data_IF_819757045015
#
_entry.id   IF_819757045015
#
_cell.length_a   1.000
_cell.length_b   1.000
_cell.length_c   1.000
_cell.angle_alpha   90.00
_cell.angle_beta   90.00
_cell.angle_gamma   90.00
#
_symmetry.space_group_name_H-M   'P 1'
#
loop_
_entity.id
_entity.type
_entity.pdbx_description
1 polymer ?
#
# COMPACT_ATOMS: atom_id res chain seq x y z
N UNK A 1 -26.65 89.42 20.18
CA UNK A 1 -27.07 89.93 21.77
C UNK A 1 -28.38 89.70 22.58
N UNK A 2 -27.62 88.68 23.68
CA UNK A 2 -27.10 89.63 24.76
C UNK A 2 -28.33 89.06 25.72
N UNK A 3 -28.26 88.70 27.16
CA UNK A 3 -28.89 88.69 28.14
C UNK A 3 -30.02 87.11 28.96
N UNK A 4 -29.28 86.35 29.33
CA UNK A 4 -28.95 86.42 30.79
C UNK A 4 -30.47 86.17 31.40
N UNK A 5 -30.52 84.80 32.20
CA UNK A 5 -31.26 84.41 33.89
C UNK A 5 -31.34 83.05 34.01
N UNK A 6 -30.54 82.71 34.57
CA UNK A 6 -30.22 82.38 36.13
C UNK A 6 -31.31 82.76 37.22
N UNK A 7 -31.29 81.57 38.47
CA UNK A 7 -31.54 81.08 38.99
C UNK A 7 -32.92 80.11 39.19
N UNK A 8 -33.03 78.99 39.55
CA UNK A 8 -32.96 78.99 41.07
C UNK A 8 -32.16 77.45 41.46
N UNK A 9 -31.58 77.20 42.60
CA UNK A 9 -31.63 75.92 43.19
C UNK A 9 -32.11 75.20 43.65
N UNK A 10 -32.21 73.91 43.78
CA UNK A 10 -32.37 73.10 44.95
C UNK A 10 -31.77 71.69 44.47
N UNK A 11 -31.26 71.03 44.47
CA UNK A 11 -30.44 70.79 46.59
C UNK A 11 -30.59 69.06 46.77
N UNK A 12 -29.40 68.99 45.90
CA UNK A 12 -29.13 67.04 46.41
C UNK A 12 -27.32 67.11 46.05
N UNK A 13 -26.57 67.37 46.66
CA UNK A 13 -24.88 66.70 46.73
C UNK A 13 -24.88 65.85 48.18
N UNK A 14 -24.68 64.72 47.33
CA UNK A 14 -23.29 63.80 48.27
C UNK A 14 -22.39 62.98 47.24
N UNK A 15 -21.43 63.85 47.29
CA UNK A 15 -19.61 63.17 47.25
C UNK A 15 -19.62 62.52 46.10
N UNK A 16 -19.20 62.28 45.06
CA UNK A 16 -17.84 62.83 44.52
C UNK A 16 -16.86 61.49 44.92
N UNK A 17 -16.56 60.75 43.83
CA UNK A 17 -15.23 60.62 43.19
C UNK A 17 -15.41 59.93 42.06
N UNK A 18 -14.65 60.51 40.93
CA UNK A 18 -14.25 60.70 39.72
C UNK A 18 -14.02 59.66 39.05
N UNK A 19 -14.07 59.58 37.29
CA UNK A 19 -14.33 59.00 35.91
C UNK A 19 -12.98 58.13 36.17
N UNK A 20 -12.99 56.98 35.25
CA UNK A 20 -12.18 56.43 34.42
C UNK A 20 -13.10 55.59 33.44
N UNK A 21 -12.93 56.85 31.94
CA UNK A 21 -13.89 56.03 31.33
C UNK A 21 -11.93 55.51 30.55
N UNK A 22 -12.15 54.41 30.11
CA UNK A 22 -11.26 53.73 29.10
C UNK A 22 -12.25 52.54 28.27
N UNK A 23 -11.19 52.60 27.02
CA UNK A 23 -12.45 51.89 25.71
C UNK A 23 -11.93 50.43 25.92
N UNK A 24 -12.27 49.78 24.37
CA UNK A 24 -11.72 49.08 24.01
C UNK A 24 -12.19 47.65 24.37
N UNK A 25 -13.19 46.66 23.18
CA UNK A 25 -12.56 45.34 22.64
C UNK A 25 -12.24 44.67 23.61
N UNK A 26 -13.02 43.68 24.13
CA UNK A 26 -12.88 42.30 24.78
C UNK A 26 -13.84 41.24 24.12
N UNK A 27 -12.95 40.85 22.11
CA UNK A 27 -13.71 40.16 21.29
C UNK A 27 -14.64 38.31 21.47
N UNK A 28 -15.79 39.27 20.83
CA UNK A 28 -16.62 37.65 21.14
C UNK A 28 -16.25 36.98 20.09
N UNK A 29 -15.98 35.44 20.22
CA UNK A 29 -15.24 34.71 19.31
C UNK A 29 -14.52 33.75 18.69
N UNK A 30 -13.27 33.48 19.57
CA UNK A 30 -12.54 31.81 19.08
C UNK A 30 -12.74 30.99 19.87
N UNK A 31 -13.43 29.87 20.40
CA UNK A 31 -13.52 29.18 20.93
C UNK A 31 -13.47 27.42 19.65
N UNK A 32 -12.92 27.43 18.92
CA UNK A 32 -12.48 26.00 18.13
C UNK A 32 -11.28 24.92 19.10
N UNK A 33 -10.49 25.62 19.96
CA UNK A 33 -9.65 23.93 21.24
C UNK A 33 -10.35 24.71 22.39
N UNK A 34 -11.47 23.55 22.45
CA UNK A 34 -11.25 22.92 24.03
C UNK A 34 -9.90 22.48 24.32
N UNK A 35 -9.29 22.76 25.29
CA UNK A 35 -7.67 22.48 25.47
C UNK A 35 -7.57 21.06 25.15
N UNK A 36 -6.58 20.97 24.59
CA UNK A 36 -5.91 19.27 24.35
C UNK A 36 -6.43 18.48 25.50
N UNK A 37 -6.19 18.75 26.89
CA UNK A 37 -6.33 18.41 27.98
C UNK A 37 -8.08 17.98 28.41
N UNK A 38 -8.79 18.60 27.92
CA UNK A 38 -10.33 18.48 27.89
C UNK A 38 -10.55 17.38 27.44
N UNK A 39 -10.08 17.31 26.17
CA UNK A 39 -10.38 16.17 25.15
C UNK A 39 -9.69 14.71 25.64
N UNK A 40 -8.62 15.34 26.62
CA UNK A 40 -7.95 14.46 27.18
C UNK A 40 -8.25 13.33 28.25
N UNK A 41 -9.22 14.67 29.07
CA UNK A 41 -10.15 14.13 30.23
C UNK A 41 -11.79 13.52 29.97
N UNK A 42 -11.67 13.53 28.64
CA UNK A 42 -13.31 13.02 28.08
C UNK A 42 -12.92 12.21 27.66
N UNK A 43 -11.62 11.30 26.93
CA UNK A 43 -11.23 9.77 26.56
C UNK A 43 -10.86 9.48 27.84
N UNK A 44 -10.50 10.01 28.71
CA UNK A 44 -10.25 9.01 30.00
C UNK A 44 -11.71 8.81 30.75
N UNK A 45 -12.30 9.63 30.88
CA UNK A 45 -13.57 9.31 31.44
C UNK A 45 -14.70 8.12 30.24
N UNK A 46 -14.39 8.44 29.22
CA UNK A 46 -15.41 7.34 28.14
C UNK A 46 -14.68 6.01 29.15
N UNK A 47 -15.81 5.74 29.44
CA UNK A 47 -15.88 3.96 30.12
C UNK A 47 -15.40 2.71 29.19
N UNK A 48 -14.95 2.38 28.73
CA UNK A 48 -14.59 1.49 28.01
C UNK A 48 -15.64 0.38 27.59
N UNK A 49 -16.65 0.86 26.72
CA UNK A 49 -17.47 -0.29 26.01
C UNK A 49 -17.17 -0.32 24.42
N UNK A 50 -15.79 -1.19 24.39
CA UNK A 50 -15.27 -1.37 22.98
C UNK A 50 -16.28 -2.86 23.70
N UNK A 51 -17.47 -2.79 22.88
CA UNK A 51 -17.99 -4.13 22.11
C UNK A 51 -17.03 -4.57 21.45
N UNK A 52 -15.83 -5.51 21.46
CA UNK A 52 -15.56 -6.38 20.47
C UNK A 52 -17.30 -6.99 19.41
N UNK A 53 -17.26 -6.60 18.80
CA UNK A 53 -18.23 -6.95 17.83
C UNK A 53 -17.12 -8.46 16.72
N UNK A 54 -17.39 -9.41 17.84
CA UNK A 54 -16.69 -10.81 17.15
C UNK A 54 -17.76 -10.84 15.48
N UNK A 55 -17.18 -10.67 14.59
CA UNK A 55 -17.72 -10.48 13.25
C UNK A 55 -17.54 -12.00 12.71
N UNK A 56 -18.86 -12.65 12.99
CA UNK A 56 -19.13 -14.00 12.98
C UNK A 56 -18.10 -14.06 11.29
N UNK A 57 -17.29 -15.40 11.18
CA UNK A 57 -16.85 -15.06 10.17
C UNK A 57 -17.55 -15.92 8.75
N UNK A 58 -17.98 -15.47 8.64
CA UNK A 58 -19.23 -15.85 7.46
C UNK A 58 -18.18 -17.07 6.59
N UNK A 59 -18.69 -18.20 6.45
CA UNK A 59 -17.83 -18.64 5.75
C UNK A 59 -17.87 -18.84 4.15
N UNK A 60 -19.10 -18.08 3.57
CA UNK A 60 -19.44 -17.95 2.67
C UNK A 60 -19.94 -16.50 1.91
N UNK A 61 -19.70 -15.97 1.06
CA UNK A 61 -20.12 -14.47 0.47
C UNK A 61 -20.93 -14.83 -0.39
N UNK A 62 -22.11 -13.94 -0.88
CA UNK A 62 -22.99 -13.36 -1.61
C UNK A 62 -22.49 -11.88 -2.09
N UNK A 63 -22.46 -11.75 -3.34
CA UNK A 63 -21.87 -10.44 -3.94
C UNK A 63 -22.81 -10.53 -4.76
N UNK A 64 -23.44 -9.08 -5.49
CA UNK A 64 -24.29 -8.94 -6.66
C UNK A 64 -23.23 -8.90 -7.86
N UNK A 65 -23.64 -9.88 -8.99
CA UNK A 65 -23.30 -9.69 -10.26
C UNK A 65 -22.71 -8.43 -10.84
N UNK A 66 -21.70 -8.51 -11.41
CA UNK A 66 -21.20 -6.82 -11.89
C UNK A 66 -21.73 -6.89 -13.21
N UNK A 67 -22.99 -6.30 -13.43
CA UNK A 67 -24.02 -6.35 -14.87
C UNK A 67 -23.06 -5.95 -16.07
N UNK A 68 -22.45 -5.99 -15.97
CA UNK A 68 -21.03 -5.58 -17.26
C UNK A 68 -20.09 -6.10 -17.65
N UNK A 69 -19.78 -7.14 -17.44
CA UNK A 69 -18.38 -7.57 -17.71
C UNK A 69 -18.90 -9.54 -17.72
N UNK A 70 -18.21 -9.65 -18.95
CA UNK A 70 -18.01 -10.96 -19.75
C UNK A 70 -16.98 -11.40 -19.60
N UNK A 71 -17.14 -13.29 -19.63
CA UNK A 71 -15.94 -13.38 -19.38
C UNK A 71 -15.21 -13.76 -20.80
N UNK A 72 -13.74 -13.09 -20.82
CA UNK A 72 -13.29 -13.48 -22.04
C UNK A 72 -12.35 -14.69 -21.76
N UNK A 73 -12.00 -15.19 -23.29
CA UNK A 73 -10.73 -16.31 -23.17
C UNK A 73 -9.42 -15.74 -23.69
N UNK A 74 -8.51 -15.86 -23.30
CA UNK A 74 -7.24 -14.86 -23.22
C UNK A 74 -6.57 -15.72 -24.86
N UNK A 75 -6.08 -14.60 -25.44
CA UNK A 75 -5.46 -15.04 -26.22
C UNK A 75 -3.81 -15.45 -26.51
N UNK A 76 -3.05 -15.76 -26.91
CA UNK A 76 -1.70 -16.30 -27.13
C UNK A 76 -0.40 -15.65 -26.03
N UNK A 77 -0.91 -14.50 -25.97
CA UNK A 77 0.11 -12.75 -25.53
C UNK A 77 -0.99 -11.95 -24.78
N UNK A 78 -2.14 -12.61 -24.44
CA UNK A 78 -3.28 -11.55 -23.86
C UNK A 78 -2.83 -11.26 -22.23
N UNK A 79 -2.29 -10.52 -21.95
CA UNK A 79 -2.02 -9.64 -20.09
C UNK A 79 -3.35 -8.88 -20.04
N UNK A 80 -3.94 -9.87 -18.71
CA UNK A 80 -4.71 -9.13 -18.06
C UNK A 80 -4.05 -7.96 -17.11
N UNK A 81 -5.09 -7.13 -15.94
CA UNK A 81 -4.75 -6.21 -15.20
C UNK A 81 -3.91 -6.67 -14.19
N UNK A 82 -3.22 -5.88 -13.43
CA UNK A 82 -2.67 -6.17 -11.94
C UNK A 82 -3.88 -5.32 -10.91
N UNK A 83 -3.10 -5.40 -9.51
CA UNK A 83 -4.38 -5.24 -8.73
C UNK A 83 -2.91 -4.02 -7.54
N UNK A 84 -3.39 -3.18 -7.18
CA UNK A 84 -3.18 -2.80 -6.24
C UNK A 84 -3.11 -2.66 -4.30
N UNK A 85 -2.64 -2.87 -3.52
CA UNK A 85 -2.59 -2.96 -2.10
C UNK A 85 -1.95 -2.50 -0.99
N UNK A 86 -2.29 -2.37 0.10
CA UNK A 86 -1.70 -1.76 1.02
C UNK A 86 -0.50 -2.78 1.63
N UNK A 87 0.00 -2.63 2.07
CA UNK A 87 1.52 -3.83 3.06
C UNK A 87 0.85 -3.37 4.40
N UNK A 88 -0.14 -4.77 4.89
CA UNK A 88 -0.09 -4.46 6.03
C UNK A 88 1.09 -4.89 6.87
N UNK A 89 1.10 -6.05 6.63
CA UNK A 89 2.31 -6.63 7.99
C UNK A 89 3.04 -8.09 7.23
N UNK A 90 3.67 -8.74 7.91
CA UNK A 90 4.38 -10.14 7.71
C UNK A 90 4.00 -11.04 8.82
N UNK A 91 3.81 -12.04 8.31
CA UNK A 91 3.32 -13.33 9.72
C UNK A 91 3.54 -14.49 9.00
N UNK A 92 3.74 -15.40 10.22
CA UNK A 92 3.88 -17.01 9.58
C UNK A 92 2.26 -17.78 9.68
N UNK A 93 2.28 -18.60 8.67
CA UNK A 93 1.19 -19.67 8.29
C UNK A 93 2.26 -20.62 8.06
N UNK A 94 1.11 -21.79 9.11
CA UNK A 94 1.73 -23.08 9.23
C UNK A 94 0.85 -23.91 8.19
N UNK A 95 1.85 -24.78 7.05
CA UNK A 95 0.66 -25.75 5.89
C UNK A 95 0.25 -27.28 7.19
N UNK A 96 -0.55 -28.00 6.16
CA UNK A 96 -0.87 -28.69 7.01
C UNK A 96 0.27 -29.90 7.22
N UNK A 97 1.17 -29.81 6.46
CA UNK A 97 2.53 -30.61 6.72
C UNK A 97 3.35 -30.65 7.76
N UNK A 98 2.94 -29.41 8.25
CA UNK A 98 3.50 -28.69 9.81
C UNK A 98 4.56 -27.34 9.53
N UNK A 99 4.72 -27.44 8.00
CA UNK A 99 5.99 -26.64 7.22
C UNK A 99 5.59 -25.38 7.65
N UNK A 100 6.70 -24.39 8.17
CA UNK A 100 6.42 -23.02 8.23
C UNK A 100 6.96 -21.96 6.97
N UNK A 101 5.84 -21.68 6.96
CA UNK A 101 5.82 -20.28 5.63
C UNK A 101 5.85 -19.29 6.20
N UNK A 102 6.58 -18.31 5.80
CA UNK A 102 7.23 -16.78 5.95
C UNK A 102 6.22 -15.81 4.97
N UNK A 103 4.76 -15.05 5.50
CA UNK A 103 3.99 -14.60 4.50
C UNK A 103 3.88 -13.09 4.91
N UNK A 104 3.51 -12.44 3.71
CA UNK A 104 3.29 -10.63 3.87
C UNK A 104 2.03 -10.82 3.33
N UNK A 105 1.07 -10.13 4.35
CA UNK A 105 -0.63 -9.43 4.23
C UNK A 105 -0.11 -8.49 3.60
N UNK A 106 -1.01 -8.21 2.33
CA UNK A 106 -1.54 -7.57 1.23
C UNK A 106 -3.17 -7.28 0.96
N UNK A 107 -3.50 -5.83 1.93
CA UNK A 107 -4.91 -5.54 1.78
C UNK A 107 -5.07 -4.99 0.34
N UNK A 108 -6.64 -5.24 -0.64
CA UNK A 108 -6.92 -4.54 -1.28
C UNK A 108 -7.65 -3.55 -0.42
N UNK A 109 -8.07 -2.47 -0.53
CA UNK A 109 -9.22 -1.35 -0.32
C UNK A 109 -9.17 -0.74 -0.89
N UNK A 110 -10.44 -0.91 -1.65
CA UNK A 110 -10.92 0.13 -2.53
C UNK A 110 -10.36 0.39 -3.88
N UNK A 111 -10.25 -0.69 -4.69
CA UNK A 111 -9.16 -0.41 -6.03
C UNK A 111 -10.37 -0.49 -7.40
N UNK A 112 -10.05 0.60 -8.11
CA UNK A 112 -11.21 0.62 -8.84
C UNK A 112 -10.26 1.17 -10.15
N UNK A 113 -11.17 0.85 -11.34
CA UNK A 113 -10.46 1.20 -12.88
C UNK A 113 -10.83 3.10 -12.74
N UNK A 114 -9.52 3.72 -13.03
CA UNK A 114 -9.91 5.00 -13.34
C UNK A 114 -10.17 5.45 -14.90
N UNK A 115 -9.10 5.00 -15.61
CA UNK A 115 -9.32 4.99 -17.24
C UNK A 115 -8.84 3.98 -17.53
N UNK A 116 -8.70 3.64 -19.25
CA UNK A 116 -8.52 3.01 -20.23
C UNK A 116 -7.60 3.62 -20.69
N UNK A 117 -5.99 3.30 -21.26
CA UNK A 117 -5.04 3.22 -22.55
C UNK A 117 -5.40 3.21 -23.73
N UNK A 118 -5.91 3.88 -24.97
CA UNK A 118 -6.04 2.92 -25.97
C UNK A 118 -4.47 3.48 -26.74
N UNK A 119 -3.84 2.39 -27.94
CA UNK A 119 -3.14 2.72 -29.15
C UNK A 119 -3.36 4.03 -29.67
N UNK A 120 -4.62 4.44 -30.26
CA UNK A 120 -4.70 5.72 -31.47
C UNK A 120 -4.27 6.56 -30.27
N UNK A 121 -4.47 6.98 -29.08
CA UNK A 121 -4.62 7.93 -28.14
C UNK A 121 -3.34 8.30 -27.18
N UNK A 122 -2.35 7.29 -26.96
CA UNK A 122 -1.34 6.94 -26.09
C UNK A 122 -0.29 6.35 -26.33
N UNK A 123 -0.06 6.07 -28.12
CA UNK A 123 0.52 5.00 -28.19
C UNK A 123 0.68 3.93 -27.65
N UNK A 124 0.08 3.50 -26.72
CA UNK A 124 -0.21 2.29 -25.89
C UNK A 124 -1.29 1.70 -25.12
N UNK A 125 -1.28 0.64 -24.66
CA UNK A 125 -2.12 -0.32 -24.18
C UNK A 125 -2.19 -0.59 -22.70
N UNK A 126 -2.85 0.01 -21.40
CA UNK A 126 -3.20 0.36 -20.13
C UNK A 126 -4.22 0.67 -19.67
N UNK A 127 -4.08 -0.24 -17.92
CA UNK A 127 -5.49 -0.10 -17.56
C UNK A 127 -4.81 1.08 -16.67
N UNK A 128 -5.22 2.07 -16.32
CA UNK A 128 -4.87 2.66 -14.70
C UNK A 128 -6.04 2.83 -13.75
N UNK A 129 -5.15 2.30 -13.00
CA UNK A 129 -5.76 1.53 -11.15
C UNK A 129 -5.56 2.56 -10.08
N UNK A 130 -6.64 2.90 -9.28
CA UNK A 130 -6.70 3.62 -8.21
C UNK A 130 -6.80 2.94 -7.29
N UNK A 131 -6.44 3.04 -5.84
CA UNK A 131 -6.22 2.32 -5.00
C UNK A 131 -7.08 3.53 -3.53
N UNK A 132 -7.53 3.30 -2.64
CA UNK A 132 -8.25 3.61 -1.17
C UNK A 132 -8.37 4.83 -1.31
N UNK A 133 -8.73 5.77 -0.48
CA UNK A 133 -9.89 6.87 -0.26
C UNK A 133 -8.77 7.85 0.34
N UNK A 134 -8.93 9.03 -0.14
CA UNK A 134 -8.02 10.40 0.33
C UNK A 134 -8.88 11.31 0.64
N UNK A 135 -8.82 12.55 1.62
CA UNK A 135 -9.27 13.16 1.80
C UNK A 135 -9.32 14.21 0.67
N UNK A 136 -10.57 14.92 0.39
CA UNK A 136 -10.52 16.05 -0.37
C UNK A 136 -9.83 16.99 -0.19
N UNK A 137 -9.26 17.45 1.04
CA UNK A 137 -8.42 18.38 0.89
C UNK A 137 -6.80 18.07 0.94
N UNK A 138 -6.16 17.51 0.62
CA UNK A 138 -5.23 16.74 0.18
C UNK A 138 -5.36 16.37 -1.40
N UNK A 139 -6.00 16.53 -1.80
CA UNK A 139 -6.03 16.17 -3.44
C UNK A 139 -5.72 17.23 -4.11
N UNK A 140 -5.35 17.27 -5.40
CA UNK A 140 -4.97 18.75 -6.71
C UNK A 140 -6.36 18.57 -6.75
N UNK A 141 -7.00 20.40 -7.23
CA UNK A 141 -7.93 20.25 -7.69
C UNK A 141 -8.38 19.74 -9.09
N UNK A 142 -7.77 19.69 -10.11
CA UNK A 142 -7.21 18.44 -11.22
C UNK A 142 -7.96 17.21 -10.58
N UNK A 143 -7.23 16.65 -9.93
CA UNK A 143 -7.58 15.45 -9.72
C UNK A 143 -9.11 15.16 -8.52
N UNK A 144 -9.57 16.09 -8.31
CA UNK A 144 -10.92 16.47 -7.76
C UNK A 144 -12.23 16.49 -9.32
N UNK A 145 -11.41 17.15 -9.98
CA UNK A 145 -12.40 17.48 -11.39
C UNK A 145 -12.53 15.83 -11.72
N UNK A 146 -11.50 15.13 -12.04
CA UNK A 146 -11.43 14.21 -12.98
C UNK A 146 -11.96 12.97 -11.86
N UNK A 147 -12.13 12.93 -11.20
CA UNK A 147 -12.98 11.89 -10.01
C UNK A 147 -14.28 11.82 -10.17
N UNK A 148 -14.71 13.30 -10.07
CA UNK A 148 -16.53 13.76 -9.97
C UNK A 148 -16.81 13.65 -11.53
N UNK A 149 -15.96 13.82 -12.24
CA UNK A 149 -16.67 13.87 -13.98
C UNK A 149 -16.49 11.78 -14.04
N UNK A 150 -15.37 10.90 -13.41
CA UNK A 150 -16.05 9.73 -13.55
C UNK A 150 -16.45 8.86 -12.17
N UNK A 151 -17.26 10.29 -11.40
CA UNK A 151 -18.36 9.70 -10.23
C UNK A 151 -17.53 8.29 -9.37
N UNK A 152 -16.45 8.55 -8.87
CA UNK A 152 -15.82 7.55 -8.01
C UNK A 152 -14.93 8.76 -7.06
N UNK A 153 -14.74 7.96 -5.74
CA UNK A 153 -14.30 8.68 -4.75
C UNK A 153 -13.20 8.56 -5.22
N UNK A 154 -12.11 9.93 -4.08
CA UNK A 154 -10.71 10.19 -3.87
C UNK A 154 -9.81 9.37 -4.08
N UNK A 155 -9.01 8.87 -4.88
CA UNK A 155 -7.89 7.82 -4.75
C UNK A 155 -6.76 8.25 -4.10
N UNK A 156 -6.38 7.44 -3.31
CA UNK A 156 -4.88 7.90 -3.19
C UNK A 156 -3.63 7.60 -3.74
N UNK A 157 -3.58 6.58 -3.97
CA UNK A 157 -2.37 6.11 -5.43
C UNK A 157 -3.16 5.84 -6.30
N UNK A 158 -2.74 6.22 -7.73
CA UNK A 158 -2.62 5.61 -8.87
C UNK A 158 -1.55 5.15 -9.69
N UNK A 159 -1.30 4.42 -10.55
CA UNK A 159 -0.71 3.30 -11.31
C UNK A 159 -1.25 2.77 -12.44
N UNK A 160 -0.61 2.86 -13.26
CA UNK A 160 -0.86 1.91 -15.00
C UNK A 160 -0.42 0.51 -14.59
N UNK A 161 -1.29 -0.02 -15.21
CA UNK A 161 -0.53 -1.37 -15.60
C UNK A 161 -0.90 -1.70 -17.17
N UNK A 162 0.37 -2.37 -17.90
CA UNK A 162 -0.17 -2.63 -19.23
C UNK A 162 -0.48 -3.46 -19.41
N UNK A 163 -1.84 -3.55 -20.25
CA UNK A 163 -2.90 -4.43 -20.22
C UNK A 163 -3.48 -4.93 -21.62
N UNK A 164 -4.02 -5.93 -22.17
CA UNK A 164 -3.98 -5.58 -23.85
C UNK A 164 -5.47 -5.79 -23.89
N UNK A 165 -5.89 -5.12 -25.16
CA UNK A 165 -7.17 -4.38 -25.30
C UNK A 165 -8.82 -5.54 -24.89
N UNK A 166 -8.21 -6.89 -25.20
CA UNK A 166 -8.95 -7.90 -24.73
C UNK A 166 -9.66 -7.49 -23.42
N UNK A 167 -8.54 -7.65 -22.67
CA UNK A 167 -8.77 -7.67 -21.04
C UNK A 167 -9.14 -6.43 -20.75
N UNK A 168 -9.49 -5.32 -21.27
CA UNK A 168 -10.00 -3.83 -20.84
C UNK A 168 -11.30 -3.85 -19.98
N UNK A 169 -11.30 -3.47 -19.01
CA UNK A 169 -12.25 -3.66 -17.62
C UNK A 169 -13.32 -1.93 -17.70
N UNK A 170 -14.65 -1.82 -17.81
CA UNK A 170 -15.24 -0.72 -17.49
C UNK A 170 -14.67 -0.11 -16.51
N UNK A 171 -14.55 1.67 -16.87
CA UNK A 171 -14.30 2.50 -15.72
C UNK A 171 -15.35 2.44 -14.21
N UNK A 172 -14.47 2.34 -13.72
CA UNK A 172 -15.26 2.45 -12.35
C UNK A 172 -15.66 1.20 -11.43
N UNK A 173 -15.25 -0.11 -12.31
CA UNK A 173 -14.90 -1.25 -12.18
C UNK A 173 -14.55 -1.73 -11.27
N UNK A 174 -15.11 -2.10 -9.74
CA UNK A 174 -14.01 -2.35 -8.43
C UNK A 174 -13.46 -3.87 -8.23
N UNK A 175 -12.20 -4.15 -8.30
CA UNK A 175 -11.59 -5.27 -7.82
C UNK A 175 -12.03 -5.90 -6.49
N UNK A 176 -11.96 -7.02 -7.05
CA UNK A 176 -12.13 -8.07 -5.86
C UNK A 176 -10.44 -8.82 -5.62
N UNK A 177 -9.82 -9.27 -4.15
CA UNK A 177 -9.12 -10.03 -4.31
C UNK A 177 -9.27 -11.56 -5.16
N UNK A 178 -10.23 -11.36 -5.42
CA UNK A 178 -10.43 -13.08 -6.08
C UNK A 178 -9.69 -12.87 -7.98
N UNK A 179 -9.46 -11.58 -7.83
CA UNK A 179 -8.98 -11.54 -9.15
C UNK A 179 -7.39 -12.01 -9.69
N UNK A 180 -6.91 -12.91 -8.14
CA UNK A 180 -5.72 -13.50 -8.53
C UNK A 180 -6.03 -15.03 -7.85
N UNK A 181 -5.80 -16.39 -8.63
CA UNK A 181 -6.02 -17.77 -7.72
C UNK A 181 -4.86 -17.85 -6.54
N UNK A 182 -5.22 -18.92 -5.57
CA UNK A 182 -4.30 -19.13 -4.61
C UNK A 182 -3.36 -20.11 -5.43
N UNK A 183 -2.08 -20.30 -5.07
CA UNK A 183 -0.80 -21.00 -5.47
C UNK A 183 -0.30 -20.64 -7.27
N UNK A 184 -0.67 -19.56 -7.40
CA UNK A 184 -0.44 -18.61 -8.63
C UNK A 184 1.08 -17.68 -7.72
N UNK A 185 2.29 -17.35 -9.07
CA UNK A 185 2.89 -16.50 -8.51
C UNK A 185 2.74 -14.94 -9.15
N UNK A 186 3.71 -14.45 -8.61
CA UNK A 186 3.19 -12.75 -7.96
C UNK A 186 4.31 -11.86 -8.83
N UNK A 187 3.93 -10.68 -9.70
CA UNK A 187 5.27 -9.85 -9.89
C UNK A 187 5.08 -8.85 -8.61
N UNK A 188 5.94 -8.69 -7.93
CA UNK A 188 5.37 -7.39 -6.75
C UNK A 188 6.38 -6.29 -7.22
N UNK A 189 6.25 -5.23 -7.29
CA UNK A 189 6.75 -4.10 -6.99
C UNK A 189 5.94 -2.80 -6.00
N UNK A 190 7.56 -2.63 -5.59
CA UNK A 190 6.98 -1.50 -4.01
C UNK A 190 8.25 -0.78 -3.69
N UNK A 191 8.39 0.44 -3.43
CA UNK A 191 9.03 1.35 -2.45
C UNK A 191 9.96 0.66 -1.85
N UNK A 192 11.19 0.98 -1.69
CA UNK A 192 12.20 0.26 -0.24
C UNK A 192 12.15 1.25 0.99
N UNK A 193 12.24 0.82 1.73
CA UNK A 193 12.83 1.75 3.31
C UNK A 193 13.58 3.09 3.24
N UNK A 194 13.10 3.97 3.25
CA UNK A 194 14.04 4.84 3.04
C UNK A 194 14.87 4.93 3.92
N UNK A 195 15.99 5.28 3.98
CA UNK A 195 17.26 4.74 4.63
C UNK A 195 18.26 5.95 4.69
N UNK A 196 17.48 7.18 4.23
CA UNK A 196 18.73 8.29 3.76
C UNK A 196 19.98 8.35 3.02
N UNK A 197 20.41 9.34 2.98
CA UNK A 197 22.35 9.31 2.37
C UNK A 197 23.13 8.14 2.98
N UNK A 198 23.77 7.31 2.16
CA UNK A 198 24.06 6.01 2.79
C UNK A 198 25.47 6.06 2.57
N UNK A 199 26.40 5.83 3.10
CA UNK A 199 27.88 5.59 2.22
C UNK A 199 28.17 4.17 1.96
N UNK A 200 29.09 4.22 0.97
CA UNK A 200 29.21 2.94 0.03
C UNK A 200 28.96 1.23 0.20
N UNK A 201 29.36 1.37 1.95
CA UNK A 201 29.19 -0.19 2.47
C UNK A 201 28.05 -0.33 3.00
N UNK A 202 26.81 0.41 3.14
CA UNK A 202 25.95 0.27 3.79
C UNK A 202 25.04 -0.16 2.18
N UNK A 203 25.37 1.00 1.20
CA UNK A 203 24.35 0.87 -0.05
C UNK A 203 24.65 -0.23 -1.40
N UNK A 204 26.37 -0.63 -1.28
CA UNK A 204 26.82 -1.43 -1.90
C UNK A 204 27.15 -2.68 -1.76
N UNK A 205 27.52 -2.70 -0.66
CA UNK A 205 28.19 -3.75 0.15
C UNK A 205 29.66 -4.04 0.17
N UNK A 206 30.16 -2.93 0.26
CA UNK A 206 31.90 -2.62 -0.01
C UNK A 206 32.42 -3.39 1.58
N UNK A 207 33.21 -3.78 1.13
CA UNK A 207 34.26 -4.00 2.56
C UNK A 207 34.21 -3.35 3.36
N UNK A 208 35.27 -2.18 3.15
CA UNK A 208 35.57 -1.20 3.62
C UNK A 208 37.41 -1.35 3.90
N UNK A 209 37.70 -0.62 4.59
CA UNK A 209 39.32 -0.67 5.27
C UNK A 209 39.46 -1.38 6.54
N UNK A 210 40.56 -2.04 6.70
CA UNK A 210 41.18 -2.69 7.73
C UNK A 210 40.65 -1.75 9.42
N UNK A 211 40.35 -2.25 9.74
CA UNK A 211 40.87 -1.85 11.31
C UNK A 211 41.54 -1.70 12.33
N UNK A 212 42.74 -2.58 12.21
CA UNK A 212 43.98 -2.29 13.00
C UNK A 212 44.96 -2.48 11.72
N UNK A 213 46.22 -2.40 12.05
CA UNK A 213 47.41 -2.51 11.22
C UNK A 213 47.83 -1.19 10.56
N UNK A 214 47.58 0.24 10.93
CA UNK A 214 48.25 0.78 10.28
C UNK A 214 47.06 1.81 9.42
N UNK A 215 45.94 1.43 9.28
CA UNK A 215 44.82 2.02 8.82
C UNK A 215 44.72 3.38 8.94
N UNK A 216 45.15 4.42 8.35
CA UNK A 216 44.35 5.91 8.75
C UNK A 216 42.74 6.14 9.40
N UNK A 217 43.17 6.67 10.65
CA UNK A 217 41.97 6.87 11.65
C UNK A 217 40.53 7.02 10.71
N UNK A 218 40.90 8.05 9.91
CA UNK A 218 39.44 8.13 9.32
C UNK A 218 38.91 7.86 7.86
N UNK A 219 39.78 6.92 7.75
CA UNK A 219 39.53 5.97 6.50
C UNK A 219 38.92 4.31 6.41
N UNK A 220 38.28 4.15 7.82
CA UNK A 220 38.07 2.76 7.50
C UNK A 220 36.54 2.75 7.21
N UNK A 221 35.81 3.40 6.77
CA UNK A 221 34.51 3.60 5.82
C UNK A 221 34.73 4.26 4.57
N UNK A 222 35.64 4.63 4.18
CA UNK A 222 36.08 5.52 2.84
C UNK A 222 35.92 4.62 1.52
N UNK A 223 35.34 5.16 0.78
CA UNK A 223 35.14 4.33 -0.82
C UNK A 223 35.90 3.24 -1.27
N UNK A 224 37.61 4.54 -0.96
CA UNK A 224 38.55 3.65 -1.58
C UNK A 224 38.80 4.25 -3.11
N UNK A 225 39.76 3.77 -3.89
CA UNK A 225 39.85 4.53 -5.22
C UNK A 225 38.61 4.54 -6.41
N UNK A 226 38.22 5.46 -7.15
CA UNK A 226 37.20 5.55 -7.62
C UNK A 226 37.71 5.71 -8.92
N UNK A 227 38.64 6.16 -9.31
CA UNK A 227 38.92 5.62 -10.80
C UNK A 227 40.43 5.48 -11.43
N UNK A 228 40.56 5.30 -12.82
CA UNK A 228 42.15 4.81 -13.29
C UNK A 228 42.64 6.43 -13.51
N UNK A 229 43.27 6.89 -12.47
CA UNK A 229 44.19 8.33 -12.62
C UNK A 229 45.10 8.67 -12.80
N UNK A 230 45.59 7.35 -13.98
CA UNK A 230 47.09 7.94 -15.04
C UNK A 230 46.58 7.90 -16.52
N UNK A 231 45.45 6.18 -17.05
CA UNK A 231 45.26 6.30 -17.73
C UNK A 231 43.76 7.10 -18.74
N UNK A 232 42.82 7.25 -17.78
CA UNK A 232 41.44 7.55 -18.47
C UNK A 232 41.26 8.86 -17.80
N UNK A 233 41.72 9.05 -16.49
CA UNK A 233 41.04 10.30 -16.19
C UNK A 233 39.90 10.79 -15.85
N UNK A 234 38.85 9.97 -15.41
CA UNK A 234 37.21 10.22 -15.63
C UNK A 234 36.50 9.28 -14.59
N UNK A 235 36.05 9.74 -14.29
CA UNK A 235 35.24 8.74 -13.14
C UNK A 235 33.96 8.08 -14.49
N UNK A 236 34.09 6.89 -14.26
CA UNK A 236 32.75 6.86 -14.99
C UNK A 236 31.60 6.89 -14.60
N UNK A 237 30.58 6.89 -15.49
CA UNK A 237 29.21 7.35 -15.45
C UNK A 237 28.83 5.91 -14.88
N UNK A 238 27.63 6.02 -14.10
CA UNK A 238 27.36 5.24 -12.51
C UNK A 238 27.93 4.29 -12.00
N UNK A 239 29.12 4.89 -11.60
CA UNK A 239 30.17 4.63 -10.82
C UNK A 239 29.43 4.41 -9.17
N UNK A 240 29.68 3.38 -8.53
CA UNK A 240 29.11 3.37 -7.19
C UNK A 240 29.57 4.29 -6.14
N UNK A 241 28.89 5.33 -5.54
CA UNK A 241 29.14 6.27 -5.01
C UNK A 241 28.01 6.15 -3.57
N UNK A 242 28.82 6.85 -2.66
CA UNK A 242 27.78 7.39 -1.59
C UNK A 242 26.67 8.34 -2.15
N UNK A 243 25.51 7.91 -1.79
CA UNK A 243 23.74 8.06 -2.48
C UNK A 243 22.54 7.99 -1.65
N UNK A 244 21.67 8.28 -1.91
CA UNK A 244 20.78 7.98 -1.05
C UNK A 244 20.23 6.67 -1.43
N UNK A 245 19.45 6.01 -0.44
CA UNK A 245 18.78 4.50 -0.25
C UNK A 245 17.47 4.92 0.03
N UNK A 246 16.29 4.55 -0.46
CA UNK A 246 14.86 4.81 -0.35
C UNK A 246 14.33 5.18 -1.31
N UNK A 247 13.28 5.75 -1.33
CA UNK A 247 11.44 5.64 -1.65
C UNK A 247 11.85 5.98 -3.30
N UNK A 248 12.57 6.46 -3.75
CA UNK A 248 12.74 6.50 -5.10
C UNK A 248 12.87 5.27 -6.19
N UNK A 249 13.89 4.08 -5.36
CA UNK A 249 14.40 2.83 -5.82
C UNK A 249 13.08 1.91 -5.48
N UNK A 250 12.90 0.98 -6.76
CA UNK A 250 11.50 0.33 -6.77
C UNK A 250 12.04 -1.08 -6.68
N UNK A 251 12.03 -2.03 -5.33
CA UNK A 251 12.40 -3.02 -5.12
C UNK A 251 11.33 -4.25 -6.32
N UNK A 252 11.51 -4.95 -6.89
CA UNK A 252 10.88 -5.85 -7.84
C UNK A 252 11.12 -7.29 -6.75
N UNK A 253 10.18 -7.74 -6.32
CA UNK A 253 9.83 -9.39 -5.79
C UNK A 253 9.54 -10.20 -6.99
N UNK A 254 9.64 -11.15 -7.48
CA UNK A 254 9.68 -12.03 -8.59
C UNK A 254 9.35 -13.58 -8.12
N UNK A 255 8.36 -14.26 -8.78
CA UNK A 255 8.03 -15.37 -8.38
C UNK A 255 7.77 -15.62 -6.66
N UNK A 256 6.89 -14.71 -6.53
CA UNK A 256 6.42 -15.00 -5.04
C UNK A 256 4.91 -15.48 -4.95
N UNK A 257 4.81 -16.67 -4.42
CA UNK A 257 3.65 -17.56 -4.32
C UNK A 257 2.17 -16.55 -3.95
N UNK A 258 1.41 -16.78 -4.13
CA UNK A 258 -0.02 -16.52 -3.26
C UNK A 258 -0.20 -17.96 -2.85
N UNK A 259 -0.42 -17.56 -1.29
CA UNK A 259 -0.81 -18.87 -0.44
C UNK A 259 -1.99 -18.68 -0.41
N UNK A 260 -2.76 -17.69 0.49
CA UNK A 260 -4.24 -17.92 0.77
C UNK A 260 -4.60 -16.30 0.22
N UNK A 261 -5.73 -16.49 -0.17
CA UNK A 261 -6.64 -15.39 0.06
C UNK A 261 -8.28 -14.87 0.93
N UNK A 262 -8.00 -14.08 1.41
CA UNK A 262 -9.31 -13.33 2.15
C UNK A 262 -10.59 -12.80 1.58
N UNK A 263 -11.70 -12.82 1.55
CA UNK A 263 -12.39 -12.15 0.42
C UNK A 263 -13.37 -10.86 1.08
N UNK A 264 -13.09 -11.29 2.21
CA UNK A 264 -14.15 -10.69 3.38
C UNK A 264 -13.64 -9.53 4.26
N UNK A 265 -12.18 -9.98 4.12
CA UNK A 265 -11.41 -8.54 4.26
C UNK A 265 -10.22 -7.92 3.24
N UNK A 266 -10.49 -8.80 2.47
CA UNK A 266 -9.94 -8.49 1.08
C UNK A 266 -8.22 -8.30 1.19
N UNK A 267 -8.05 -9.72 1.44
CA UNK A 267 -6.71 -9.51 1.85
C UNK A 267 -6.01 -10.38 1.04
N UNK A 268 -4.87 -10.74 1.03
CA UNK A 268 -3.43 -11.82 0.28
C UNK A 268 -2.58 -11.67 0.67
N UNK A 269 -2.33 -13.59 0.61
CA UNK A 269 -0.98 -13.70 1.54
C UNK A 269 -0.64 -14.35 0.79
N UNK A 270 1.03 -13.69 0.68
CA UNK A 270 1.93 -13.73 -0.13
C UNK A 270 3.10 -14.26 0.48
N UNK A 271 3.49 -15.24 -0.25
CA UNK A 271 4.88 -15.57 0.07
C UNK A 271 6.34 -14.08 0.46
N UNK A 272 6.85 -14.67 1.50
CA UNK A 272 7.98 -14.63 1.01
C UNK A 272 7.73 -12.36 1.66
N UNK A 273 8.87 -11.84 1.83
CA UNK A 273 8.99 -10.46 2.26
C UNK A 273 9.01 -9.13 0.96
N UNK A 274 7.72 -8.39 1.39
CA UNK A 274 7.37 -7.54 0.74
C UNK A 274 8.69 -6.16 0.53
N UNK A 275 9.25 -5.21 -0.27
CA UNK A 275 9.86 -4.18 0.30
C UNK A 275 9.18 -3.04 0.87
N UNK A 276 9.55 -1.83 1.62
CA UNK A 276 8.86 -0.89 2.04
C UNK A 276 8.17 -1.00 3.59
N UNK A 277 7.92 0.02 4.44
CA UNK A 277 6.81 -0.23 5.23
C UNK A 277 5.65 -0.62 5.28
N UNK A 278 5.02 -0.74 6.67
CA UNK A 278 3.44 -1.08 7.01
C UNK A 278 2.52 -0.19 6.29
N UNK A 279 1.62 -0.29 5.83
CA UNK A 279 0.84 0.85 5.03
C UNK A 279 1.46 1.44 3.42
N UNK A 280 2.58 1.06 3.13
CA UNK A 280 2.63 1.42 2.02
C UNK A 280 1.98 0.55 0.45
N UNK A 281 1.81 1.26 -0.38
CA UNK A 281 0.88 1.20 -1.63
C UNK A 281 1.88 0.07 -2.26
N UNK A 282 1.51 -1.51 -2.50
CA UNK A 282 2.31 -2.51 -3.93
C UNK A 282 1.51 -2.70 -4.56
N UNK A 283 2.42 -2.67 -5.84
CA UNK A 283 1.70 -2.76 -6.91
C UNK A 283 2.09 -4.27 -7.39
N UNK A 284 0.95 -5.32 -7.93
CA UNK A 284 0.98 -6.51 -7.71
C UNK A 284 0.69 -6.76 -9.45
N UNK A 285 1.27 -8.03 -9.77
CA UNK A 285 0.55 -7.76 -11.56
C UNK A 285 1.28 -9.50 -11.52
N UNK A 286 0.56 -9.89 -12.24
CA UNK A 286 0.92 -11.72 -12.69
C UNK A 286 2.32 -12.11 -12.88
N UNK A 287 2.80 -13.09 -12.34
CA UNK A 287 4.67 -13.27 -12.98
C UNK A 287 4.86 -13.18 -14.01
N UNK A 288 6.03 -13.14 -14.64
CA UNK A 288 6.56 -12.75 -15.96
C UNK A 288 7.71 -13.94 -16.43
N UNK A 289 7.92 -14.41 -17.50
CA UNK A 289 8.76 -14.67 -17.65
C UNK A 289 8.61 -16.22 -17.34
N UNK A 290 9.74 -17.03 -17.07
CA UNK A 290 9.76 -18.48 -16.97
C UNK A 290 9.34 -19.09 -15.81
N UNK A 291 8.99 -17.62 -14.53
CA UNK A 291 7.86 -18.12 -13.88
C UNK A 291 6.36 -18.23 -14.17
N UNK A 292 6.01 -17.34 -14.89
CA UNK A 292 4.73 -17.61 -15.66
C UNK A 292 4.67 -18.56 -16.39
N UNK A 293 5.14 -19.63 -17.09
CA UNK A 293 5.19 -20.31 -17.92
C UNK A 293 4.79 -21.45 -17.03
N UNK A 294 5.57 -21.66 -16.20
CA UNK A 294 6.05 -23.07 -15.45
C UNK A 294 4.73 -23.23 -14.46
N UNK A 295 3.13 -21.96 -14.60
CA UNK A 295 2.72 -22.43 -13.46
C UNK A 295 1.06 -22.12 -14.75
N UNK A 296 1.51 -21.32 -15.85
CA UNK A 296 0.19 -20.91 -16.59
C UNK A 296 -0.82 -22.04 -17.15
N UNK A 297 -0.01 -23.79 -17.05
CA UNK A 297 -0.97 -24.46 -17.38
C UNK A 297 -1.42 -25.06 -15.86
N UNK A 298 -1.38 -25.42 -14.78
CA UNK A 298 -1.47 -25.68 -13.64
C UNK A 298 -2.83 -25.10 -12.80
N UNK A 299 -2.68 -23.90 -13.32
CA UNK A 299 -3.42 -22.99 -12.30
C UNK A 299 -4.47 -22.24 -13.46
N UNK A 300 -5.60 -22.10 -12.81
CA UNK A 300 -6.84 -21.68 -13.75
C UNK A 300 -6.54 -20.22 -13.16
N UNK A 301 -6.52 -18.94 -14.12
CA UNK A 301 -6.40 -17.33 -14.16
C UNK A 301 -7.59 -17.38 -14.84
N UNK A 302 -8.50 -16.21 -13.82
CA UNK A 302 -9.35 -15.43 -14.60
C UNK A 302 -9.38 -14.41 -15.48
N UNK A 303 -10.01 -13.99 -16.73
CA UNK A 303 -9.86 -13.19 -17.39
C UNK A 303 -11.25 -12.76 -17.75
N UNK A 304 -11.47 -11.40 -17.86
CA UNK A 304 -10.48 -9.95 -17.60
C UNK A 304 -10.45 -10.32 -16.04
N UNK A 305 -10.87 -10.59 -15.10
CA UNK A 305 -11.00 -10.28 -13.49
C UNK A 305 -12.13 -11.57 -13.79
N UNK A 306 -12.05 -11.86 -11.72
CA UNK A 306 -12.98 -12.56 -11.49
C UNK A 306 -14.39 -11.82 -11.50
N UNK A 307 -15.15 -12.98 -11.71
CA UNK A 307 -16.82 -12.27 -12.13
C UNK A 307 -17.88 -13.50 -11.11
N UNK A 308 -18.67 -12.72 -9.96
CA UNK A 308 -19.11 -13.28 -9.61
C UNK A 308 -20.52 -13.50 -10.01
N UNK A 309 -21.18 -14.90 -9.75
CA UNK A 309 -22.06 -15.66 -10.32
C UNK A 309 -23.42 -15.65 -9.76
N UNK A 310 -24.18 -14.93 -10.32
CA UNK A 310 -25.40 -14.47 -8.97
C UNK A 310 -26.29 -16.14 -8.35
N UNK A 311 -26.47 -16.14 -7.26
CA UNK A 311 -26.59 -17.43 -6.26
C UNK A 311 -26.00 -18.57 -6.23
N UNK A 312 -24.23 -18.27 -6.60
CA UNK A 312 -23.51 -19.07 -6.20
C UNK A 312 -22.95 -18.24 -4.95
N UNK A 313 -22.44 -19.46 -3.95
CA UNK A 313 -21.97 -19.27 -2.73
C UNK A 313 -20.40 -19.17 -2.98
N UNK A 314 -19.80 -18.40 -2.75
CA UNK A 314 -18.68 -18.60 -2.59
C UNK A 314 -17.29 -18.61 -1.22
N UNK A 315 -16.72 -19.59 -0.78
CA UNK A 315 -15.68 -19.31 0.35
C UNK A 315 -14.51 -18.44 0.19
N UNK A 316 -15.04 -17.37 1.39
CA UNK A 316 -14.14 -16.27 2.18
C UNK A 316 -12.82 -16.27 1.97
N UNK A 317 -12.39 -17.52 2.75
CA UNK A 317 -11.51 -18.19 2.81
C UNK A 317 -10.65 -18.82 1.94
N UNK A 318 -9.60 -18.73 0.91
CA UNK A 318 -9.18 -19.69 -0.43
C UNK A 318 -7.66 -19.70 -0.18
N UNK A 319 -7.53 -21.38 0.33
CA UNK A 319 -5.76 -21.55 0.48
C UNK A 319 -5.37 -22.10 -0.80
N UNK A 320 -3.72 -22.49 -0.83
CA UNK A 320 -4.02 -23.31 -2.04
C UNK A 320 -3.72 -24.24 -1.55
N UNK A 321 -4.20 -25.29 -2.86
CA UNK A 321 -4.58 -26.49 -2.71
C UNK A 321 -3.20 -27.43 -2.08
N UNK A 322 -3.10 -28.08 -1.02
CA UNK A 322 -1.96 -28.92 -0.88
C UNK A 322 -1.59 -29.55 -1.60
N UNK A 323 -0.67 -30.35 -1.45
CA UNK A 323 0.29 -31.78 -2.12
C UNK A 323 -0.40 -32.43 -1.58
N UNK A 324 -1.28 -33.94 -2.40
CA UNK A 324 -1.29 -34.76 -1.68
C UNK A 324 -0.37 -35.82 -0.64
N UNK A 325 0.80 -35.72 -0.86
CA UNK A 325 1.73 -37.02 -0.88
C UNK A 325 2.41 -35.48 0.54
N UNK A 326 2.91 -35.82 1.50
CA UNK A 326 3.80 -35.23 2.33
C UNK A 326 5.39 -34.59 1.80
N UNK A 327 5.74 -33.78 0.91
CA UNK A 327 7.17 -32.87 0.57
C UNK A 327 8.31 -33.91 1.34
N UNK A 328 8.26 -33.76 2.66
CA UNK A 328 9.10 -34.07 3.83
C UNK A 328 8.74 -35.64 3.93
N UNK A 329 7.62 -36.04 3.44
CA UNK A 329 8.30 -38.01 3.63
C UNK A 329 9.36 -38.40 2.80
N UNK A 330 10.53 -38.85 3.62
CA UNK A 330 10.96 -39.73 2.41
C UNK A 330 10.72 -40.92 2.74
N UNK A 331 11.26 -41.56 1.28
CA UNK A 331 10.82 -43.32 1.53
C UNK A 331 11.96 -43.70 2.29
N UNK A 332 11.41 -44.19 3.60
CA UNK A 332 12.71 -44.75 4.09
C UNK A 332 13.10 -46.12 3.25
N UNK A 333 13.97 -46.14 2.41
CA UNK A 333 15.13 -46.76 1.21
C UNK A 333 15.84 -47.43 2.69
N UNK A 334 15.32 -48.60 3.09
CA UNK A 334 16.33 -49.32 3.62
C UNK A 334 18.03 -49.47 3.08
N UNK A 335 18.49 -49.29 4.29
CA UNK A 335 20.13 -49.12 4.10
C UNK A 335 20.83 -50.46 3.65
N UNK A 336 20.01 -51.84 3.76
CA UNK A 336 19.89 -52.77 3.36
C UNK A 336 19.05 -53.38 2.70
N UNK A 337 18.83 -53.80 1.60
CA UNK A 337 17.69 -55.12 1.48
C UNK A 337 17.81 -56.37 2.04
N UNK A 338 16.74 -56.39 2.79
CA UNK A 338 16.18 -57.33 3.18
C UNK A 338 16.98 -58.94 2.52
N UNK A 339 18.16 -59.50 3.18
CA UNK A 339 18.62 -60.51 2.35
C UNK A 339 17.23 -61.93 1.99
N UNK A 340 16.87 -62.13 1.35
CA UNK A 340 15.57 -63.55 1.31
C UNK A 340 15.91 -64.63 2.15
N UNK A 341 15.43 -64.34 3.13
CA UNK A 341 15.23 -65.85 4.03
C UNK A 341 15.06 -66.79 3.96
#
# INVERSE_FOLDING_TARGET
MCFVAMIAMLGRKRKTTEHVCIPLWVGARRSFYASKWIRRLQLLNEKYNYKVEREEEAEYEEKKEDDKIEKVYPLWNSRRTGLLGYKIGCMSIWDVWGVKHAVTVVQIKNCYVLNQKNISKNGYEALEIGIGNMNVIKQSKNNIGNYIKRKLGFVHKIKEFKCTSDCFLPVQHKFSPRHFSPGQNLFISSSIKNKGFSGAMKKWGFSGKNQSHGTESKAHRSLGSVSMGKTVNIVFRNKKMNTHIGEKSLVKCSNNKLFRINSLKNLLFVKGPIGGYKNKVVKISDAKGRAFNKFKKKIYLYYPTFIYKKGKKYKNVIDMPHSVEDPFLYNEIPLYEPADK
#
